data_IF_614464545156
#
_entry.id   IF_614464545156
#
_cell.length_a   1.000
_cell.length_b   1.000
_cell.length_c   1.000
_cell.angle_alpha   90.00
_cell.angle_beta   90.00
_cell.angle_gamma   90.00
#
_symmetry.space_group_name_H-M   'P 1'
#
loop_
_entity.id
_entity.type
_entity.pdbx_description
1 polymer ?
#
# COMPACT_ATOMS: atom_id res chain seq x y z
N UNK A 1 5.07 6.49 -16.99
CA UNK A 1 5.45 5.03 -16.48
C UNK A 1 5.33 4.71 -14.94
N UNK A 2 4.94 3.68 -14.58
CA UNK A 2 4.84 3.46 -13.45
C UNK A 2 5.95 3.33 -12.03
N UNK A 3 5.53 3.64 -11.12
CA UNK A 3 6.95 4.31 -10.02
C UNK A 3 7.82 3.01 -10.11
N UNK A 4 8.82 3.66 -10.05
CA UNK A 4 10.15 2.14 -9.70
C UNK A 4 11.12 2.29 -8.85
N UNK A 5 11.07 1.53 -8.07
CA UNK A 5 11.87 1.29 -6.74
C UNK A 5 13.11 0.49 -6.38
N UNK A 6 14.45 1.34 -6.24
CA UNK A 6 15.33 0.39 -6.17
C UNK A 6 16.16 0.55 -4.80
N UNK A 7 16.43 -0.75 -3.91
CA UNK A 7 16.79 -1.30 -2.82
C UNK A 7 18.42 -0.98 -3.40
N UNK A 8 18.95 -0.38 -2.93
CA UNK A 8 19.99 -0.54 -3.43
C UNK A 8 21.33 -1.44 -2.82
N UNK A 9 21.09 -2.51 -2.97
CA UNK A 9 21.72 -3.90 -2.18
C UNK A 9 23.15 -4.68 -3.03
N UNK A 10 22.90 -4.54 -3.55
CA UNK A 10 24.07 -4.67 -4.37
C UNK A 10 24.64 -4.10 -6.17
N UNK A 11 25.54 -4.24 -6.70
CA UNK A 11 26.03 -3.24 -8.20
C UNK A 11 25.16 -3.39 -8.87
N UNK A 12 24.36 -4.64 -9.07
CA UNK A 12 23.55 -4.45 -10.49
C UNK A 12 22.35 -3.72 -9.89
N UNK A 13 21.57 -3.64 -8.80
CA UNK A 13 20.74 -2.49 -8.46
C UNK A 13 21.36 -1.16 -8.40
N UNK A 14 22.33 -1.09 -8.15
CA UNK A 14 23.06 0.57 -8.55
C UNK A 14 22.91 0.64 -9.51
N UNK A 15 23.16 -0.09 -10.97
CA UNK A 15 23.62 0.04 -12.60
C UNK A 15 22.28 0.20 -12.66
N UNK A 16 21.09 -0.74 -12.30
CA UNK A 16 19.63 -0.20 -12.73
C UNK A 16 18.91 0.90 -12.31
N UNK A 17 19.53 1.40 -11.09
CA UNK A 17 19.08 2.58 -10.78
C UNK A 17 19.20 3.97 -11.76
N UNK A 18 21.09 3.75 -11.60
CA UNK A 18 21.33 4.51 -12.55
C UNK A 18 20.74 4.92 -13.96
N UNK A 19 20.41 3.75 -14.80
CA UNK A 19 20.00 3.64 -16.12
C UNK A 19 18.45 4.29 -15.93
N UNK A 20 17.93 3.71 -15.10
CA UNK A 20 16.49 4.62 -14.89
C UNK A 20 16.62 6.42 -14.66
N UNK A 21 17.65 6.44 -13.59
CA UNK A 21 17.82 8.25 -13.72
C UNK A 21 18.08 8.91 -15.43
N UNK A 22 19.18 8.08 -15.86
CA UNK A 22 19.41 8.49 -17.18
C UNK A 22 18.17 8.45 -18.48
N UNK A 23 17.32 7.71 -18.30
CA UNK A 23 15.98 7.64 -19.34
C UNK A 23 14.89 7.98 -18.39
N UNK A 24 14.55 9.39 -17.28
CA UNK A 24 13.76 9.39 -16.85
C UNK A 24 13.32 11.33 -17.63
N UNK A 25 11.75 10.95 -17.96
CA UNK A 25 11.54 12.16 -18.45
C UNK A 25 11.97 13.57 -17.65
N UNK A 26 11.64 14.46 -18.48
CA UNK A 26 11.86 15.86 -17.70
C UNK A 26 10.74 16.02 -16.74
N UNK A 27 11.26 17.30 -15.64
CA UNK A 27 10.73 17.46 -14.63
C UNK A 27 10.16 16.14 -13.44
N UNK A 28 10.86 15.26 -13.65
CA UNK A 28 11.06 13.96 -12.56
C UNK A 28 12.43 14.35 -11.37
N UNK A 29 12.20 13.34 -9.97
CA UNK A 29 12.62 14.00 -9.01
C UNK A 29 13.36 12.91 -8.99
N UNK A 30 14.82 12.79 -8.19
CA UNK A 30 15.46 11.32 -7.80
C UNK A 30 15.72 11.20 -5.99
N UNK A 31 15.61 10.78 -5.34
CA UNK A 31 15.75 11.21 -3.63
C UNK A 31 16.62 9.61 -3.13
N UNK A 32 17.93 9.45 -2.86
CA UNK A 32 18.23 9.15 -2.12
C UNK A 32 18.59 9.08 -0.78
N UNK A 33 18.15 8.09 0.07
CA UNK A 33 18.01 7.98 1.51
C UNK A 33 18.15 6.81 2.14
N UNK A 34 19.16 6.70 3.43
CA UNK A 34 19.18 5.24 4.09
C UNK A 34 17.65 4.71 4.04
N UNK A 35 17.78 3.27 3.79
CA UNK A 35 16.59 2.20 4.31
C UNK A 35 15.83 2.51 6.02
N UNK A 36 15.11 3.08 6.27
CA UNK A 36 14.65 2.87 7.52
C UNK A 36 13.40 1.73 7.36
N UNK A 37 13.69 0.99 8.65
CA UNK A 37 12.76 -0.42 9.10
C UNK A 37 11.21 0.21 8.82
N UNK A 38 10.80 1.33 8.61
CA UNK A 38 9.49 1.48 8.77
C UNK A 38 9.35 1.52 7.13
N UNK A 39 10.22 1.74 5.91
CA UNK A 39 9.93 1.91 4.69
C UNK A 39 9.77 0.39 4.50
N UNK A 40 10.48 -0.37 4.71
CA UNK A 40 10.39 -1.70 4.85
C UNK A 40 8.84 -2.33 4.71
N UNK A 41 8.86 -2.05 6.00
CA UNK A 41 7.35 -2.19 6.69
C UNK A 41 6.32 -2.04 5.78
N UNK A 42 6.64 -0.50 5.20
CA UNK A 42 5.45 0.38 3.97
C UNK A 42 5.28 -0.29 2.80
N UNK A 43 6.60 -0.81 2.45
CA UNK A 43 6.72 -1.53 1.06
C UNK A 43 5.81 -3.02 1.27
N UNK A 44 6.50 -3.62 2.44
CA UNK A 44 5.29 -4.98 2.69
C UNK A 44 3.90 -4.47 2.62
N UNK A 45 3.63 -3.51 3.22
CA UNK A 45 2.21 -3.44 3.71
C UNK A 45 1.43 -2.73 2.09
N UNK A 46 2.08 -1.88 1.46
CA UNK A 46 1.78 -2.01 -0.35
C UNK A 46 2.03 -3.29 -1.04
N UNK A 47 2.96 -4.39 -0.87
CA UNK A 47 3.31 -5.57 -1.18
C UNK A 47 1.58 -6.60 -0.90
N UNK A 48 1.49 -6.37 0.26
CA UNK A 48 -0.11 -7.41 0.68
C UNK A 48 -1.59 -6.54 0.09
N UNK A 49 -1.45 -5.55 0.27
CA UNK A 49 -2.68 -4.86 -0.54
C UNK A 49 -2.44 -4.96 -1.42
N UNK A 50 -1.58 -5.04 -2.63
CA UNK A 50 -1.57 -5.52 -3.91
C UNK A 50 -1.85 -6.89 -4.09
N UNK A 51 -1.62 -7.56 -3.08
CA UNK A 51 -2.12 -9.49 -3.45
C UNK A 51 -3.02 -9.61 -3.31
N UNK A 52 -4.02 -8.88 -2.16
CA UNK A 52 -5.01 -8.78 -1.74
C UNK A 52 -6.15 -8.39 -2.89
N UNK A 53 -5.66 -6.85 -3.62
CA UNK A 53 -6.16 -6.48 -4.80
C UNK A 53 -6.59 -6.82 -5.80
N UNK A 54 -5.48 -8.05 -6.33
CA UNK A 54 -5.47 -8.56 -7.51
C UNK A 54 -6.50 -9.89 -7.34
N UNK A 55 -6.72 -10.55 -6.09
CA UNK A 55 -7.16 -11.62 -6.37
C UNK A 55 -8.96 -11.13 -5.60
N UNK A 56 -8.83 -10.56 -4.80
CA UNK A 56 -10.06 -10.46 -3.89
C UNK A 56 -11.38 -9.75 -4.72
N UNK A 57 -12.20 -9.45 -4.90
CA UNK A 57 -13.54 -8.74 -5.23
C UNK A 57 -14.41 -8.14 -3.87
N UNK A 58 -14.46 -6.73 -4.24
CA UNK A 58 -15.21 -6.01 -2.84
C UNK A 58 -16.47 -5.66 -3.43
N UNK A 59 -17.25 -5.71 -2.67
CA UNK A 59 -18.74 -4.96 -2.96
C UNK A 59 -18.34 -3.56 -3.06
N UNK A 60 -18.34 -2.85 -3.96
CA UNK A 60 -18.42 -1.57 -4.37
C UNK A 60 -19.78 -0.99 -4.84
N UNK A 61 -20.50 0.49 -5.04
CA UNK A 61 -21.73 0.74 -4.59
C UNK A 61 -22.71 -0.78 -5.42
N UNK A 62 -22.74 -1.55 -4.90
CA UNK A 62 -23.42 -2.46 -4.83
C UNK A 62 -22.80 -3.75 -5.86
N UNK A 63 -21.90 -3.67 -6.58
CA UNK A 63 -21.34 -4.37 -7.23
C UNK A 63 -20.25 -5.05 -6.63
N UNK A 64 -19.51 -6.60 -7.30
CA UNK A 64 -18.50 -7.14 -7.23
C UNK A 64 -17.31 -6.82 -7.98
N UNK A 65 -16.32 -5.80 -7.50
CA UNK A 65 -15.12 -5.58 -8.42
C UNK A 65 -13.56 -5.54 -7.33
N UNK A 66 -12.87 -5.92 -8.44
CA UNK A 66 -11.85 -5.88 -8.07
C UNK A 66 -11.26 -4.00 -7.80
N UNK A 67 -10.48 -3.61 -6.32
CA UNK A 67 -10.29 -2.19 -6.53
C UNK A 67 -8.71 -1.99 -6.45
N UNK A 68 -8.44 -0.83 -6.33
CA UNK A 68 -7.10 -0.74 -6.24
C UNK A 68 -6.46 -0.98 -4.78
N UNK A 69 -4.69 -0.90 -4.48
CA UNK A 69 -4.25 -1.51 -3.64
C UNK A 69 -4.42 -0.60 -2.54
N UNK A 70 -4.56 1.27 -2.86
CA UNK A 70 -5.27 2.22 -1.89
C UNK A 70 -6.47 2.24 -1.29
N UNK A 71 -7.31 1.90 -2.23
CA UNK A 71 -8.97 1.47 -1.60
C UNK A 71 -8.93 -0.25 -0.98
N UNK A 72 -7.75 -1.19 -1.25
CA UNK A 72 -7.88 -2.00 -0.26
C UNK A 72 -7.39 -1.53 1.26
N UNK A 73 -6.87 -0.55 0.79
CA UNK A 73 -6.39 0.43 2.54
C UNK A 73 -7.41 0.87 3.15
N UNK A 74 -8.00 1.54 2.57
CA UNK A 74 -8.93 2.22 2.81
C UNK A 74 -10.36 1.33 3.43
N UNK A 75 -10.45 0.24 2.91
CA UNK A 75 -11.70 -0.88 3.60
C UNK A 75 -10.98 -1.66 4.66
N UNK A 76 -9.81 -2.09 5.07
CA UNK A 76 -9.50 -2.32 6.07
C UNK A 76 -9.15 -1.16 6.83
N UNK A 77 -8.62 -0.63 6.68
CA UNK A 77 -8.53 0.73 7.98
C UNK A 77 -9.94 1.17 8.33
N UNK A 78 -10.99 0.93 7.69
CA UNK A 78 -12.11 1.40 8.29
C UNK A 78 -12.70 0.08 9.43
N UNK A 79 -12.45 -1.26 8.86
CA UNK A 79 -12.46 -2.09 9.95
C UNK A 79 -11.90 -1.90 11.21
N UNK A 80 -10.67 -1.43 11.02
CA UNK A 80 -9.39 -1.36 11.98
C UNK A 80 -10.26 -0.01 13.40
N UNK A 81 -11.10 0.61 12.60
CA UNK A 81 -11.01 1.62 14.21
C UNK A 81 -13.01 1.92 14.02
N UNK A 82 -13.53 1.70 15.02
CA UNK A 82 -15.09 1.75 15.00
C UNK A 82 -15.95 3.12 14.65
N UNK A 83 -14.36 4.19 14.53
CA UNK A 83 -14.83 5.58 14.17
C UNK A 83 -15.15 5.79 13.00
N UNK A 84 -16.03 6.01 12.20
CA UNK A 84 -15.80 6.82 10.44
C UNK A 84 -16.33 8.17 11.08
N UNK A 85 -14.98 9.16 9.92
CA UNK A 85 -15.11 10.44 10.05
C UNK A 85 -16.06 10.43 8.73
N UNK A 86 -17.03 11.08 9.12
CA UNK A 86 -17.99 12.25 7.92
C UNK A 86 -18.03 13.06 7.96
N UNK A 87 -17.80 14.11 6.76
CA UNK A 87 -17.85 15.12 6.60
C UNK A 87 -19.19 15.38 5.13
N UNK A 88 -19.43 16.69 5.17
CA UNK A 88 -20.50 17.20 4.46
C UNK A 88 -19.45 17.58 3.03
N UNK A 89 -19.80 17.36 1.90
CA UNK A 89 -19.29 17.38 0.47
C UNK A 89 -19.98 19.33 0.12
N UNK A 90 -19.49 19.58 -0.18
CA UNK A 90 -19.09 20.96 -1.22
C UNK A 90 -20.78 20.66 -1.93
N UNK A 91 -21.08 19.75 -2.43
CA UNK A 91 -22.31 19.62 -2.79
C UNK A 91 -23.20 19.46 -2.25
N UNK A 92 -22.89 18.95 -0.98
CA UNK A 92 -24.18 18.58 -0.20
C UNK A 92 -24.38 17.19 0.05
N UNK A 93 -23.34 16.03 -0.55
CA UNK A 93 -23.43 14.94 -0.20
C UNK A 93 -22.47 14.41 0.47
N UNK A 94 -22.49 13.07 1.14
CA UNK A 94 -21.74 12.98 2.76
C UNK A 94 -20.48 12.28 1.94
N UNK A 95 -19.49 12.94 2.78
CA UNK A 95 -17.90 12.53 2.34
C UNK A 95 -17.58 11.43 3.78
N UNK A 96 -17.04 9.92 3.59
CA UNK A 96 -16.50 9.46 4.31
C UNK A 96 -15.26 9.80 4.15
N UNK A 97 -14.50 10.16 5.29
CA UNK A 97 -12.94 11.06 5.44
C UNK A 97 -12.27 9.54 6.08
N UNK A 98 -11.57 8.86 5.06
CA UNK A 98 -10.53 7.70 5.31
C UNK A 98 -9.73 7.91 6.40
N UNK A 99 -8.86 6.84 7.00
CA UNK A 99 -7.54 7.50 7.79
C UNK A 99 -6.53 6.97 6.90
N UNK A 100 -5.79 8.75 7.50
CA UNK A 100 -4.20 9.04 7.40
C UNK A 100 -3.36 7.81 7.57
N UNK A 101 -2.97 6.63 7.12
CA UNK A 101 -2.34 5.40 7.39
C UNK A 101 -0.86 6.02 7.60
N UNK A 102 -0.50 7.37 6.88
CA UNK A 102 0.51 8.19 7.22
C UNK A 102 0.88 8.85 8.08
N UNK A 103 0.33 8.65 8.89
CA UNK A 103 0.06 9.57 10.52
C UNK A 103 0.29 8.63 11.57
N UNK A 104 -0.09 7.02 11.14
CA UNK A 104 -0.22 5.61 12.31
C UNK A 104 0.95 5.80 12.85
N UNK A 105 0.91 5.55 14.19
CA UNK A 105 2.53 5.10 14.91
C UNK A 105 2.47 3.28 14.80
N UNK A 106 3.77 2.93 15.26
CA UNK A 106 4.80 1.56 14.59
C UNK A 106 3.03 0.35 15.00
N UNK A 107 2.79 0.41 16.25
CA UNK A 107 2.28 -0.29 16.59
C UNK A 107 0.23 -0.18 15.54
N UNK A 108 -0.50 0.80 15.47
CA UNK A 108 -1.22 0.85 14.03
C UNK A 108 -1.17 0.21 12.80
N UNK A 109 -0.14 0.33 12.78
CA UNK A 109 0.45 0.30 11.44
C UNK A 109 1.09 -1.45 11.58
N UNK A 110 1.37 -2.04 12.38
CA UNK A 110 1.30 -3.51 13.14
C UNK A 110 0.29 -3.57 12.63
N UNK A 111 -1.18 -3.37 13.80
CA UNK A 111 -2.19 -4.12 13.68
C UNK A 111 -3.02 -3.98 12.37
N UNK A 112 -2.82 -2.84 11.49
CA UNK A 112 -3.48 -2.65 9.93
C UNK A 112 -2.52 -4.27 9.38
N UNK A 113 -1.56 -4.43 9.47
CA UNK A 113 -0.67 -5.33 8.44
C UNK A 113 -1.29 -6.86 9.05
N UNK A 114 -1.33 -7.01 9.88
CA UNK A 114 -2.18 -8.14 10.97
C UNK A 114 -3.56 -8.41 10.77
N UNK A 115 -4.26 -7.75 10.18
CA UNK A 115 -5.84 -7.12 10.28
C UNK A 115 -5.68 -7.72 8.57
N UNK A 116 -4.43 -6.90 7.45
CA UNK A 116 -4.71 -7.38 6.17
C UNK A 116 -4.05 -9.04 5.95
N UNK A 117 -3.51 -9.40 6.34
CA UNK A 117 -3.08 -11.12 6.48
C UNK A 117 -4.00 -11.46 7.28
N UNK A 118 -5.01 -11.59 8.28
CA UNK A 118 -6.25 -12.12 8.58
C UNK A 118 -7.12 -11.88 7.13
N UNK A 119 -7.58 -11.28 6.75
CA UNK A 119 -8.50 -11.18 5.77
C UNK A 119 -7.94 -11.72 4.46
N UNK A 120 -6.83 -11.12 4.29
CA UNK A 120 -6.35 -12.38 2.99
C UNK A 120 -6.61 -14.02 3.03
N UNK A 121 -6.06 -14.63 4.09
CA UNK A 121 -5.89 -15.79 4.48
C UNK A 121 -7.24 -16.53 4.45
N UNK A 122 -8.60 -15.80 5.27
CA UNK A 122 -9.30 -15.89 5.14
C UNK A 122 -10.42 -16.00 3.51
N UNK A 123 -9.59 -15.63 2.76
CA UNK A 123 -10.07 -15.29 1.08
C UNK A 123 -8.95 -16.21 0.28
N UNK A 124 -8.06 -17.15 1.10
CA UNK A 124 -7.07 -17.44 -0.06
C UNK A 124 -6.12 -17.03 -0.80
N UNK A 125 -6.00 -15.46 -0.47
CA UNK A 125 -5.15 -14.76 -1.12
C UNK A 125 -3.49 -15.78 -0.88
N UNK A 126 -2.84 -15.95 -2.11
CA UNK A 126 -1.58 -16.38 -2.73
C UNK A 126 -0.63 -15.05 -2.26
N UNK A 127 0.23 -15.23 -1.59
CA UNK A 127 1.08 -13.74 -0.92
C UNK A 127 2.89 -13.78 -1.98
N UNK A 128 2.71 -13.32 -2.61
CA UNK A 128 4.41 -13.01 -2.74
C UNK A 128 4.93 -12.97 -1.47
N UNK A 129 6.45 -12.91 -2.38
CA UNK A 129 7.90 -12.99 -1.66
C UNK A 129 8.02 -12.23 -0.43
N UNK A 130 7.53 -10.65 -0.92
CA UNK A 130 7.51 -9.33 -0.12
C UNK A 130 7.05 -9.23 0.61
N UNK A 131 5.65 -9.55 0.32
CA UNK A 131 4.45 -9.95 1.31
C UNK A 131 4.12 -10.86 2.17
N UNK A 132 5.59 -12.08 2.45
CA UNK A 132 6.03 -12.74 2.91
C UNK A 132 7.41 -12.54 4.14
N UNK A 133 7.98 -11.06 3.89
CA UNK A 133 8.76 -10.56 4.58
C UNK A 133 9.65 -11.09 4.08
N UNK A 134 10.02 -12.06 3.06
CA UNK A 134 11.07 -12.77 2.63
C UNK A 134 12.49 -11.71 1.42
N UNK A 135 11.51 -10.80 0.97
CA UNK A 135 12.40 -9.75 0.62
C UNK A 135 12.10 -8.73 1.03
N UNK A 136 12.14 -7.94 2.02
CA UNK A 136 12.35 -6.90 3.27
C UNK A 136 13.55 -7.11 4.32
#
# INVERSE_FOLDING_TARGET
MDKQVFVLSHPLARRNAAYACSNAPEGYRVEIKPRTRTLAQNDMMWSILTDISRQVEFIVNGALVKVEPEEVKDILTAGLRRETRMAMGIDGGMVLLGQRTSKMNVRQMTELIELAYAFGNEKGVDWSRTSLGRDA
#
